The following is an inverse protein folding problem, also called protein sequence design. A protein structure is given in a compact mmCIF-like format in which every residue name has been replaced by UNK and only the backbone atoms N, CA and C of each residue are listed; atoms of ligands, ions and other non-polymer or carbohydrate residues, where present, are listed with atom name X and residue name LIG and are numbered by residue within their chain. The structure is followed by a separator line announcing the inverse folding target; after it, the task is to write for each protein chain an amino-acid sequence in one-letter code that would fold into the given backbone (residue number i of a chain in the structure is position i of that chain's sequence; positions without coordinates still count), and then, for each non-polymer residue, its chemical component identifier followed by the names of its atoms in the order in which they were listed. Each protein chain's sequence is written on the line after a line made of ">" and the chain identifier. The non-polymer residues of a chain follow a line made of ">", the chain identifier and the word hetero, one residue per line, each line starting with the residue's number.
data_IF_205257500568
#
_entry.id   IF_205257500568
#
_cell.length_a   1.000
_cell.length_b   1.000
_cell.length_c   1.000
_cell.angle_alpha   90.00
_cell.angle_beta   90.00
_cell.angle_gamma   90.00
#
_symmetry.space_group_name_H-M   'P 1'
#
loop_
_entity.id
_entity.type
_entity.pdbx_description
1 polymer ?
#
# COMPACT_ATOMS: atom_id res chain seq x y z
N UNK A 1 8.40 -1.47 -16.64
CA UNK A 1 8.43 0.42 -16.83
C UNK A 1 8.29 0.75 -14.98
N UNK A 2 6.59 0.25 -14.58
CA UNK A 2 5.96 0.73 -13.27
C UNK A 2 7.42 0.76 -12.05
N UNK A 3 7.67 -0.87 -12.09
CA UNK A 3 8.94 -0.98 -10.67
C UNK A 3 10.06 -0.16 -10.68
N UNK A 4 10.69 0.89 -11.69
CA UNK A 4 11.18 1.75 -11.45
C UNK A 4 10.87 3.04 -11.09
N UNK A 5 10.03 3.51 -11.35
CA UNK A 5 9.12 4.51 -10.36
C UNK A 5 8.69 4.00 -8.80
N UNK A 6 8.77 2.70 -8.70
CA UNK A 6 7.87 2.27 -7.04
C UNK A 6 7.49 2.72 -5.96
N UNK A 7 8.82 3.89 -5.68
CA UNK A 7 8.89 4.54 -4.68
C UNK A 7 8.60 5.77 -4.63
N UNK A 8 8.38 6.61 -6.03
CA UNK A 8 7.47 7.46 -5.88
C UNK A 8 6.18 7.68 -6.03
N UNK A 9 5.87 6.30 -6.97
CA UNK A 9 4.08 5.90 -6.94
C UNK A 9 3.53 5.67 -5.54
N UNK A 10 4.75 4.96 -4.45
CA UNK A 10 4.25 4.86 -3.54
C UNK A 10 4.49 6.01 -2.46
N UNK A 11 5.05 6.93 -2.47
CA UNK A 11 5.12 8.06 -1.85
C UNK A 11 4.01 8.99 -2.60
N UNK A 12 3.70 9.29 -3.75
CA UNK A 12 2.63 9.94 -3.99
C UNK A 12 1.18 8.96 -3.31
N UNK A 13 1.21 8.09 -3.73
CA UNK A 13 -0.04 7.48 -3.08
C UNK A 13 -0.47 7.86 -1.65
N UNK A 14 0.96 7.85 -0.90
CA UNK A 14 0.46 8.21 0.73
C UNK A 14 0.31 9.67 0.94
N UNK A 15 1.14 10.47 0.24
CA UNK A 15 0.88 12.04 0.49
C UNK A 15 -0.92 12.16 -0.41
N UNK A 16 -1.51 11.58 -0.87
CA UNK A 16 -2.41 11.91 -1.68
C UNK A 16 -3.55 11.35 -0.51
N UNK A 17 -3.79 10.22 -0.37
CA UNK A 17 -4.27 9.15 0.95
C UNK A 17 -4.57 9.99 2.02
N UNK A 18 -3.23 10.85 2.44
CA UNK A 18 -3.36 11.91 3.52
C UNK A 18 -4.05 13.34 3.34
N UNK A 19 -3.94 13.73 2.40
CA UNK A 19 -4.76 14.96 1.90
C UNK A 19 -6.29 14.33 1.81
N UNK A 20 -6.49 13.39 1.27
CA UNK A 20 -7.80 13.20 1.63
C UNK A 20 -8.31 13.06 2.84
N UNK A 21 -7.39 12.51 4.00
CA UNK A 21 -8.05 12.22 5.62
C UNK A 21 -8.43 11.32 5.27
N UNK A 22 -10.01 11.01 4.65
CA UNK A 22 -10.82 9.41 4.50
C UNK A 22 -9.83 8.36 4.00
N UNK A 23 -8.91 9.09 3.03
CA UNK A 23 -8.21 8.15 2.84
C UNK A 23 -7.13 7.03 3.40
N UNK A 24 -6.91 7.49 5.03
CA UNK A 24 -5.86 7.28 6.01
C UNK A 24 -5.49 5.62 5.65
N UNK A 25 -6.33 4.61 5.62
CA UNK A 25 -6.18 3.10 5.90
C UNK A 25 -5.23 2.80 4.39
N UNK A 26 -5.82 3.45 3.44
CA UNK A 26 -4.62 3.50 1.96
C UNK A 26 -3.38 4.00 2.39
N UNK A 27 -3.40 5.10 3.25
CA UNK A 27 -1.86 5.77 3.46
C UNK A 27 -1.17 4.88 4.33
N UNK A 28 -1.78 3.89 4.84
CA UNK A 28 -0.83 3.15 6.17
C UNK A 28 -0.71 1.50 5.30
N UNK A 29 -1.65 1.57 4.13
CA UNK A 29 -1.04 0.47 3.15
C UNK A 29 -0.03 0.78 2.38
N UNK A 30 0.02 1.68 1.79
CA UNK A 30 1.03 1.88 1.29
C UNK A 30 2.34 1.77 1.83
N UNK A 31 2.66 2.48 2.89
CA UNK A 31 3.46 2.55 3.85
C UNK A 31 4.20 1.23 4.05
N UNK A 32 3.69 0.25 4.50
CA UNK A 32 3.81 -0.90 4.51
C UNK A 32 4.53 -1.90 2.92
N UNK A 33 4.11 -1.14 2.55
CA UNK A 33 4.17 -2.11 0.79
C UNK A 33 5.85 -2.28 0.68
N UNK A 34 6.95 -1.32 0.89
CA UNK A 34 8.31 -1.43 0.50
C UNK A 34 8.79 -1.97 2.01
N UNK A 35 8.02 -2.57 2.64
CA UNK A 35 8.74 -3.20 3.92
C UNK A 35 8.82 -4.48 3.34
N UNK A 36 8.34 -4.99 2.60
CA UNK A 36 8.38 -6.48 1.60
C UNK A 36 9.13 -6.86 1.43
N UNK A 37 10.60 -6.00 1.19
CA UNK A 37 11.98 -6.30 0.25
C UNK A 37 12.93 -7.00 1.44
N UNK A 38 12.66 -6.73 2.83
CA UNK A 38 13.64 -6.57 4.08
C UNK A 38 12.45 -7.98 4.36
N UNK A 39 11.31 -8.37 4.33
CA UNK A 39 10.74 -9.61 4.81
C UNK A 39 11.18 -10.68 3.77
N UNK A 40 11.36 -10.08 2.66
CA UNK A 40 11.86 -11.32 1.65
C UNK A 40 13.14 -11.67 1.80
N UNK A 41 13.99 -10.65 1.86
CA UNK A 41 15.49 -10.83 2.26
C UNK A 41 15.81 -11.43 3.21
N UNK A 42 14.61 -11.06 4.62
CA UNK A 42 15.07 -12.14 6.12
C UNK A 42 14.74 -13.00 5.61
N UNK A 43 13.58 -13.61 4.98
CA UNK A 43 13.11 -15.41 4.55
C UNK A 43 14.28 -15.84 3.98
N UNK A 44 14.86 -15.27 2.74
CA UNK A 44 15.98 -15.56 2.13
C UNK A 44 17.01 -15.78 3.29
N UNK A 45 17.60 -15.15 4.19
CA UNK A 45 18.58 -15.43 4.92
C UNK A 45 18.13 -15.97 5.83
N UNK A 46 17.13 -16.53 6.13
CA UNK A 46 17.00 -17.74 7.05
C UNK A 46 17.15 -19.05 7.03
N UNK A 47 16.67 -18.91 5.46
CA UNK A 47 16.62 -20.41 5.19
C UNK A 47 18.22 -20.90 4.39
N UNK A 48 19.07 -20.04 4.55
CA UNK A 48 20.20 -20.31 3.84
C UNK A 48 20.67 -20.71 5.37
N UNK A 49 21.36 -22.33 4.92
CA UNK A 49 22.05 -23.05 5.68
C UNK A 49 20.95 -23.96 6.44
N UNK A 50 19.37 -24.18 5.83
CA UNK A 50 18.57 -25.44 6.19
C UNK A 50 18.29 -25.52 5.31
N UNK A 51 18.39 -25.11 3.98
CA UNK A 51 18.03 -25.81 2.83
C UNK A 51 19.26 -26.06 1.74
N UNK A 52 19.44 -26.64 0.76
CA UNK A 52 20.65 -26.49 0.22
C UNK A 52 20.74 -26.24 -1.37
N UNK A 53 19.70 -25.26 -1.51
CA UNK A 53 19.26 -24.87 -2.72
C UNK A 53 17.90 -23.79 -2.64
N UNK A 54 18.52 -22.38 -1.67
CA UNK A 54 17.26 -21.35 -1.70
C UNK A 54 16.97 -20.41 -2.74
N UNK A 55 15.66 -20.40 -2.98
CA UNK A 55 15.36 -20.13 -4.01
C UNK A 55 14.34 -18.82 -3.79
N UNK A 56 14.35 -17.09 -4.24
CA UNK A 56 13.35 -16.58 -4.08
C UNK A 56 11.51 -16.70 -4.34
N UNK A 57 11.62 -17.46 -5.24
CA UNK A 57 10.24 -17.32 -5.94
C UNK A 57 9.19 -17.74 -4.91
N UNK A 58 9.15 -19.02 -3.74
CA UNK A 58 7.94 -19.24 -3.11
C UNK A 58 8.06 -18.41 -1.82
N UNK A 59 9.03 -17.23 -2.03
CA UNK A 59 8.64 -16.24 -0.65
C UNK A 59 8.02 -14.86 -1.40
N UNK A 60 8.28 -14.75 -2.95
CA UNK A 60 8.08 -13.87 -3.64
C UNK A 60 6.66 -13.93 -3.52
N UNK A 61 6.33 -15.49 -4.56
CA UNK A 61 4.66 -15.89 -4.74
C UNK A 61 4.00 -15.70 -3.11
N UNK A 62 4.38 -16.17 -2.20
CA UNK A 62 3.87 -15.83 -0.70
C UNK A 62 3.17 -14.69 -0.34
N UNK A 63 4.51 -14.06 -0.62
CA UNK A 63 4.19 -12.33 -0.10
C UNK A 63 3.42 -11.29 -0.96
N UNK A 64 3.32 -11.77 -2.37
CA UNK A 64 2.30 -11.36 -3.79
C UNK A 64 1.04 -11.51 -3.60
N UNK A 65 0.84 -12.92 -2.92
CA UNK A 65 -0.89 -12.95 -2.19
C UNK A 65 -0.72 -12.10 -1.32
N UNK A 66 -0.17 -12.11 -0.28
CA UNK A 66 -0.19 -11.63 1.03
C UNK A 66 -0.72 -9.74 0.59
N UNK A 67 0.18 -9.20 -0.56
CA UNK A 67 0.31 -8.05 -0.97
C UNK A 67 -1.41 -7.53 -1.10
N UNK A 68 -1.91 -8.62 -2.20
CA UNK A 68 -3.47 -8.73 -3.06
C UNK A 68 -4.45 -8.41 -1.72
N UNK A 69 -4.21 -9.20 -0.85
CA UNK A 69 -5.30 -9.73 0.52
C UNK A 69 -5.49 -8.40 1.01
N UNK A 70 -4.15 -7.35 1.60
CA UNK A 70 -4.10 -6.45 2.22
C UNK A 70 -4.68 -5.00 1.41
N UNK A 71 -4.46 -5.33 0.03
CA UNK A 71 -4.66 -4.12 -0.94
C UNK A 71 -6.67 -3.90 -0.51
N UNK A 72 -7.09 -5.03 -0.77
CA UNK A 72 -8.15 -5.33 -0.77
C UNK A 72 -8.52 -4.64 0.93
N UNK A 73 -7.73 -5.13 1.39
CA UNK A 73 -8.26 -5.39 3.06
C UNK A 73 -8.51 -3.70 3.45
N UNK A 74 -7.44 -2.91 3.11
CA UNK A 74 -7.41 -1.72 3.17
C UNK A 74 -8.17 -0.66 2.78
N UNK A 75 -9.01 -1.05 1.16
CA UNK A 75 -9.97 -0.35 0.92
C UNK A 75 -11.15 -0.99 1.49
N UNK A 76 -11.67 -1.77 1.57
CA UNK A 76 -13.07 -2.76 2.33
C UNK A 76 -12.71 -1.25 3.64
N UNK A 77 -11.78 -1.57 4.45
CA UNK A 77 -11.55 -0.73 5.69
C UNK A 77 -11.67 0.86 5.97
N UNK A 78 -11.27 1.43 4.46
CA UNK A 78 -11.33 2.69 4.28
C UNK A 78 -13.05 3.17 3.85
N UNK A 79 -13.55 2.51 3.27
CA UNK A 79 -15.23 2.50 2.73
C UNK A 79 -16.03 2.40 4.34
N UNK A 80 -15.42 1.24 5.17
CA UNK A 80 -16.59 1.32 6.64
C UNK A 80 -16.04 2.22 7.54
N UNK A 81 -14.85 2.71 7.07
CA UNK A 81 -14.51 3.94 8.29
C UNK A 81 -14.78 5.27 7.56
N UNK A 82 -15.06 5.28 6.27
CA UNK A 82 -16.30 6.57 5.83
C UNK A 82 -17.43 6.91 6.12
N UNK A 83 -18.38 5.53 6.36
CA UNK A 83 -19.44 5.39 7.04
C UNK A 83 -19.23 5.75 8.07
N UNK A 84 -18.61 4.86 9.35
CA UNK A 84 -18.71 5.01 10.36
C UNK A 84 -18.01 5.99 11.10
N UNK A 85 -16.90 7.09 10.90
CA UNK A 85 -16.79 8.04 11.00
C UNK A 85 -17.70 9.22 10.04
N UNK A 86 -18.61 9.26 9.76
CA UNK A 86 -19.12 10.05 8.77
C UNK A 86 -19.43 11.66 9.90
N UNK A 87 -20.12 11.38 11.22
CA UNK A 87 -20.08 12.50 11.99
C UNK A 87 -19.22 13.65 12.41
N UNK A 88 -17.80 12.23 12.43
CA UNK A 88 -16.61 12.99 13.11
C UNK A 88 -16.68 13.68 11.73
N UNK A 89 -16.61 13.44 10.48
CA UNK A 89 -15.47 14.22 9.26
C UNK A 89 -16.39 15.24 9.03
N UNK A 90 -17.95 15.47 8.83
CA UNK A 90 -18.65 16.18 9.25
C UNK A 90 -18.39 17.58 9.70
N UNK A 91 -18.27 16.93 11.21
CA UNK A 91 -17.59 18.10 12.32
C UNK A 91 -16.13 18.81 11.82
N UNK A 92 -15.77 18.24 11.22
CA UNK A 92 -14.44 19.51 11.04
C UNK A 92 -14.44 20.31 9.87
N UNK A 93 -13.57 21.58 10.68
CA UNK A 93 -14.09 22.82 9.92
C UNK A 93 -12.63 23.37 9.20
N UNK A 94 -12.74 24.68 8.69
CA UNK A 94 -11.33 25.37 8.17
C UNK A 94 -10.62 24.80 7.57
N UNK A 95 -9.70 24.28 7.11
CA UNK A 95 -8.62 23.87 6.85
C UNK A 95 -8.79 22.36 6.18
N UNK A 96 -9.26 21.37 7.63
CA UNK A 96 -9.97 19.77 7.52
C UNK A 96 -10.88 20.29 6.97
N UNK A 97 -11.61 20.61 7.13
CA UNK A 97 -13.35 21.02 5.84
C UNK A 97 -13.30 21.19 4.55
N UNK A 98 -12.31 21.76 4.18
CA UNK A 98 -11.75 21.78 2.76
C UNK A 98 -11.04 20.36 1.84
N UNK A 99 -10.17 20.00 3.55
CA UNK A 99 -10.15 18.89 2.87
C UNK A 99 -11.11 17.27 2.46
N UNK A 100 -12.06 17.17 3.38
CA UNK A 100 -13.24 16.36 3.32
C UNK A 100 -13.95 16.62 2.17
N UNK A 101 -14.31 18.06 1.84
CA UNK A 101 -15.09 18.83 0.72
C UNK A 101 -14.20 17.94 -1.13
N UNK A 102 -12.59 17.76 -0.61
CA UNK A 102 -12.18 17.62 -1.87
C UNK A 102 -12.24 15.78 -1.87
N UNK A 103 -12.17 15.27 -0.62
CA UNK A 103 -11.94 14.37 -0.64
C UNK A 103 -12.64 13.44 -1.40
N UNK A 104 -13.50 13.36 -2.10
CA UNK A 104 -14.22 12.38 -2.96
C UNK A 104 -13.28 12.19 -3.87
N UNK A 105 -12.71 13.25 -4.29
CA UNK A 105 -12.02 12.90 -5.63
C UNK A 105 -10.57 12.36 -5.45
N UNK A 106 -9.84 13.21 -4.65
CA UNK A 106 -8.76 12.46 -3.97
C UNK A 106 -8.68 11.28 -3.38
N UNK A 107 -10.24 10.23 -3.21
CA UNK A 107 -10.27 9.10 -2.70
C UNK A 107 -9.70 8.36 -3.73
N UNK A 108 -10.17 8.87 -4.75
CA UNK A 108 -10.72 7.58 -5.72
C UNK A 108 -9.24 7.81 -6.49
N UNK A 109 -8.47 9.00 -6.61
CA UNK A 109 -6.88 9.14 -6.76
C UNK A 109 -5.65 7.78 -6.13
N UNK A 110 -6.35 8.05 -5.12
CA UNK A 110 -5.67 7.60 -3.68
C UNK A 110 -6.11 5.68 -4.17
N UNK A 111 -6.98 5.27 -4.53
CA UNK A 111 -7.19 3.98 -4.70
C UNK A 111 -6.89 3.45 -6.03
N UNK A 112 -6.98 4.46 -7.05
CA UNK A 112 -5.82 3.86 -8.21
C UNK A 112 -4.14 3.81 -7.95
N UNK A 113 -4.00 4.80 -7.19
CA UNK A 113 -2.55 5.39 -7.07
C UNK A 113 -1.86 3.92 -6.16
N UNK A 114 -2.55 3.09 -5.39
CA UNK A 114 -2.93 2.40 -4.17
C UNK A 114 -2.21 0.88 -4.95
N UNK A 115 -3.20 0.60 -5.83
CA UNK A 115 -3.46 -0.40 -7.07
C UNK A 115 -2.25 -0.58 -7.44
N UNK A 116 -1.49 0.61 -8.33
CA UNK A 116 -0.37 0.75 -8.65
C UNK A 116 0.92 0.74 -7.82
N UNK A 117 0.57 1.24 -7.07
CA UNK A 117 2.32 0.88 -6.06
C UNK A 117 1.97 -0.61 -5.67
N UNK A 118 0.93 -1.16 -5.06
CA UNK A 118 1.12 -2.77 -5.01
C UNK A 118 2.03 -3.68 -6.23
N UNK A 119 1.43 -3.11 -7.60
CA UNK A 119 1.94 -3.86 -8.25
C UNK A 119 3.29 -3.16 -8.87
N UNK A 120 3.58 -2.15 -8.75
CA UNK A 120 4.97 -1.43 -8.76
C UNK A 120 6.06 -2.46 -7.88
N UNK A 121 5.57 -2.19 -6.47
CA UNK A 121 6.33 -3.13 -5.67
C UNK A 121 6.33 -4.29 -6.00
N UNK A 122 5.76 -5.12 -6.44
CA UNK A 122 5.67 -6.48 -6.78
C UNK A 122 6.77 -6.93 -7.77
N UNK A 123 6.26 -6.00 -8.66
CA UNK A 123 7.42 -6.53 -9.80
C UNK A 123 8.89 -5.58 -9.34
N UNK A 124 8.83 -4.61 -8.43
CA UNK A 124 10.40 -4.36 -8.25
C UNK A 124 10.84 -5.26 -7.08
N UNK A 125 9.76 -6.06 -6.33
CA UNK A 125 10.53 -7.49 -5.40
C UNK A 125 11.00 -8.29 -6.48
N UNK A 126 10.35 -8.53 -7.56
CA UNK A 126 10.40 -9.66 -8.61
C UNK A 126 12.01 -9.61 -9.09
N UNK A 127 12.57 -8.28 -9.26
CA UNK A 127 12.96 -8.16 -10.25
C UNK A 127 14.75 -7.71 -8.91
N UNK A 128 14.46 -7.64 -8.09
CA UNK A 128 15.74 -7.79 -7.50
C UNK A 128 15.95 -8.88 -7.05
N UNK A 129 15.35 -9.71 -6.62
CA UNK A 129 15.55 -11.04 -5.97
C UNK A 129 15.94 -12.76 -7.24
N UNK A 130 14.39 -12.26 -8.12
CA UNK A 130 14.97 -13.27 -9.47
C UNK A 130 15.98 -13.30 -10.69
#
# INVERSE_FOLDING_TARGET
>A
MLHKYWLHITIATIIVSLLSIKGFPIALGALYMPILFKIVQLQLNLSEGLVDDVTAKPFIKSNQTGVIISVICCILVTAILMYTLNDFYQSLTGFLGVLITLSPVTLVLSVILYILSAIAVVQAVKIKFE
#
